data_IF_945754401978
#
_entry.id   IF_945754401978
#
_cell.length_a   1.000
_cell.length_b   1.000
_cell.length_c   1.000
_cell.angle_alpha   90.00
_cell.angle_beta   90.00
_cell.angle_gamma   90.00
#
_symmetry.space_group_name_H-M   'P 1'
#
loop_
_entity.id
_entity.type
_entity.pdbx_description
1 polymer ?
#
# COMPACT_ATOMS: atom_id res chain seq x y z
N UNK A 1 -26.19 13.92 -10.12
CA UNK A 1 -25.32 13.55 -11.45
C UNK A 1 -23.81 14.40 -10.80
N UNK A 2 -23.13 13.93 -9.89
CA UNK A 2 -21.67 14.30 -9.41
C UNK A 2 -20.75 13.66 -9.82
N UNK A 3 -20.65 13.22 -11.15
CA UNK A 3 -19.38 12.91 -11.70
C UNK A 3 -18.60 11.64 -10.42
N UNK A 4 -18.52 10.33 -10.97
CA UNK A 4 -17.53 9.21 -10.72
C UNK A 4 -16.64 9.73 -11.66
N UNK A 5 -15.77 10.67 -12.07
CA UNK A 5 -14.61 11.02 -13.04
C UNK A 5 -12.99 11.67 -12.17
N UNK A 6 -12.81 10.48 -11.07
CA UNK A 6 -11.83 10.88 -10.38
C UNK A 6 -11.01 9.30 -11.08
N UNK A 7 -11.36 8.36 -11.49
CA UNK A 7 -10.95 7.21 -11.50
C UNK A 7 -9.66 7.20 -12.65
N UNK A 8 -9.72 7.72 -13.35
CA UNK A 8 -8.86 7.78 -14.78
C UNK A 8 -7.64 8.80 -14.09
N UNK A 9 -7.05 9.40 -13.58
CA UNK A 9 -5.75 9.70 -13.99
C UNK A 9 -4.48 8.80 -12.59
N UNK A 10 -4.27 7.63 -13.97
CA UNK A 10 -3.85 6.15 -13.14
C UNK A 10 -2.12 6.56 -12.88
N UNK A 11 -2.07 6.73 -11.60
CA UNK A 11 -0.76 6.20 -10.71
C UNK A 11 -0.99 5.15 -9.76
N UNK A 12 -1.52 4.00 -10.22
CA UNK A 12 -1.64 3.06 -8.87
C UNK A 12 -0.56 2.35 -8.86
N UNK A 13 0.04 3.29 -7.58
CA UNK A 13 1.10 2.72 -6.75
C UNK A 13 0.46 1.77 -5.82
N UNK A 14 0.69 0.30 -6.41
CA UNK A 14 0.26 -0.81 -5.48
C UNK A 14 0.91 -1.38 -5.20
N UNK A 15 1.57 -1.36 -3.84
CA UNK A 15 2.77 -2.22 -3.04
C UNK A 15 1.09 -2.89 -1.88
N UNK A 16 1.39 -4.30 -2.58
CA UNK A 16 0.93 -5.06 -1.29
C UNK A 16 2.24 -4.94 0.26
N UNK A 17 1.55 -3.87 1.21
CA UNK A 17 2.94 -3.71 2.18
C UNK A 17 2.47 -5.07 3.41
N UNK A 18 1.24 -5.88 3.56
CA UNK A 18 0.92 -7.02 4.10
C UNK A 18 1.00 -7.84 3.43
N UNK A 19 1.58 -9.07 3.64
CA UNK A 19 1.51 -10.44 2.99
C UNK A 19 0.95 -11.42 3.92
N UNK A 20 -0.41 -12.11 4.10
CA UNK A 20 -0.78 -13.03 4.83
C UNK A 20 -0.97 -14.29 3.83
N UNK A 21 -0.23 -15.58 4.54
CA UNK A 21 -0.20 -16.76 4.02
C UNK A 21 0.11 -18.30 5.23
N UNK A 22 -0.27 -19.04 4.54
CA UNK A 22 -0.45 -20.05 5.13
C UNK A 22 0.80 -20.86 4.45
N UNK A 23 2.10 -21.23 5.66
CA UNK A 23 3.10 -21.67 5.14
C UNK A 23 2.82 -23.53 4.76
N UNK A 24 2.94 -23.44 3.36
CA UNK A 24 2.49 -24.71 2.56
C UNK A 24 2.95 -25.78 2.95
N UNK A 25 4.35 -26.02 3.66
CA UNK A 25 5.04 -27.00 4.72
C UNK A 25 4.53 -27.22 6.19
N UNK A 26 4.84 -25.92 7.03
CA UNK A 26 4.33 -25.94 8.40
C UNK A 26 2.97 -25.93 8.60
N UNK A 27 2.52 -25.50 7.93
CA UNK A 27 0.46 -24.79 7.93
C UNK A 27 0.38 -23.78 8.99
N UNK A 28 1.30 -23.34 9.33
CA UNK A 28 1.13 -21.80 10.36
C UNK A 28 0.62 -20.78 9.10
N UNK A 29 0.10 -19.87 9.87
CA UNK A 29 -0.11 -18.41 9.43
C UNK A 29 0.99 -17.90 9.45
N UNK A 30 1.39 -17.36 8.23
CA UNK A 30 2.94 -16.25 8.30
C UNK A 30 1.84 -14.79 8.31
N UNK A 31 2.48 -13.93 8.57
CA UNK A 31 1.89 -12.20 8.05
C UNK A 31 3.57 -11.75 7.93
N UNK A 32 3.97 -10.96 6.91
CA UNK A 32 5.04 -10.29 6.68
C UNK A 32 4.55 -8.90 6.48
N UNK A 33 4.88 -7.86 6.94
CA UNK A 33 4.77 -6.62 6.61
C UNK A 33 6.37 -6.13 6.30
N UNK A 34 6.38 -5.60 5.12
CA UNK A 34 7.39 -4.82 4.60
C UNK A 34 7.83 -3.04 4.86
N UNK A 35 8.46 -3.07 5.17
CA UNK A 35 8.69 -1.66 6.09
C UNK A 35 8.43 -0.65 4.83
N UNK A 36 8.48 0.63 5.01
CA UNK A 36 7.98 1.66 4.68
C UNK A 36 9.67 2.31 3.73
N UNK A 37 9.86 2.18 2.15
CA UNK A 37 10.99 2.27 1.39
C UNK A 37 11.38 3.93 1.89
N UNK A 38 12.69 4.17 2.01
CA UNK A 38 13.19 5.26 2.33
C UNK A 38 13.77 6.47 1.08
N UNK A 39 12.05 6.78 0.41
CA UNK A 39 12.28 7.25 -1.18
C UNK A 39 11.58 8.52 -0.80
N UNK A 40 11.99 9.58 -1.01
CA UNK A 40 11.13 10.78 -1.44
C UNK A 40 10.00 10.71 -1.75
N UNK A 41 9.49 9.91 -2.99
CA UNK A 41 7.94 9.67 -3.47
C UNK A 41 6.90 8.97 -2.28
N UNK A 42 7.88 8.23 -1.78
CA UNK A 42 6.69 7.47 -1.05
C UNK A 42 6.80 8.05 0.60
N UNK A 43 7.47 8.68 1.13
CA UNK A 43 6.97 9.87 2.33
C UNK A 43 6.39 10.81 2.10
N UNK A 44 6.46 11.68 0.97
CA UNK A 44 5.53 12.50 0.06
C UNK A 44 3.79 12.15 0.25
N UNK A 45 3.68 10.83 -0.74
CA UNK A 45 2.47 10.07 -0.34
C UNK A 45 1.99 9.46 0.74
N UNK A 46 2.97 9.20 1.89
CA UNK A 46 2.76 8.43 2.84
C UNK A 46 2.02 9.70 3.57
N UNK A 47 2.81 10.62 3.37
CA UNK A 47 2.16 11.73 4.50
C UNK A 47 1.26 12.64 3.75
N UNK A 48 0.55 12.43 2.51
CA UNK A 48 -0.69 13.39 1.87
C UNK A 48 -1.80 12.36 2.86
N UNK A 49 -1.10 11.14 2.48
CA UNK A 49 -2.42 10.02 2.89
C UNK A 49 -3.17 10.11 4.48
N UNK A 50 -1.41 10.55 5.33
CA UNK A 50 -2.09 10.71 6.26
C UNK A 50 -2.69 11.96 7.55
N UNK A 51 -2.60 12.83 6.40
CA UNK A 51 -3.06 14.46 6.35
C UNK A 51 -1.63 15.12 7.02
N UNK A 52 -0.63 14.73 7.13
CA UNK A 52 0.62 15.47 7.75
C UNK A 52 0.97 16.54 6.41
N UNK A 53 0.92 17.80 6.49
CA UNK A 53 1.26 19.01 5.45
C UNK A 53 2.70 19.48 5.60
#
# INVERSE_FOLDING_TARGET
>A
MALSALILTGVFIYTARKLSFIHPVKKERIEIQAPIPNDVLWQSAYNQLNGEL
#
